data_IF_804628761581
#
_entry.id   IF_804628761581
#
_cell.length_a   1.000
_cell.length_b   1.000
_cell.length_c   1.000
_cell.angle_alpha   90.00
_cell.angle_beta   90.00
_cell.angle_gamma   90.00
#
_symmetry.space_group_name_H-M   'P 1'
#
loop_
_entity.id
_entity.type
_entity.pdbx_description
1 polymer ?
#
# COMPACT_ATOMS: atom_id res chain seq x y z
N UNK A 1 28.84 -49.31 23.44
CA UNK A 1 28.66 -47.44 23.68
C UNK A 1 27.41 -47.48 22.99
N UNK A 2 26.22 -47.04 23.29
CA UNK A 2 25.34 -46.29 22.24
C UNK A 2 24.83 -45.29 23.20
N UNK A 3 25.34 -44.42 21.90
CA UNK A 3 25.61 -42.58 21.96
C UNK A 3 23.76 -42.38 22.22
N UNK A 4 23.75 -41.63 23.27
CA UNK A 4 22.22 -40.72 23.44
C UNK A 4 22.68 -39.68 22.26
N UNK A 5 22.05 -39.09 21.48
CA UNK A 5 21.46 -38.59 20.20
C UNK A 5 20.59 -37.48 21.40
N UNK A 6 21.55 -36.61 21.77
CA UNK A 6 20.91 -35.20 22.56
C UNK A 6 19.95 -34.26 21.55
N UNK A 7 18.15 -34.76 21.28
CA UNK A 7 18.00 -33.87 20.39
C UNK A 7 17.64 -32.29 20.87
N UNK A 8 17.87 -31.68 20.66
CA UNK A 8 17.97 -30.34 21.10
C UNK A 8 16.64 -29.65 20.78
N UNK A 9 15.74 -29.67 21.42
CA UNK A 9 14.54 -28.83 21.21
C UNK A 9 14.97 -27.42 21.41
N UNK A 10 13.52 -27.10 19.97
CA UNK A 10 13.80 -25.47 19.43
C UNK A 10 12.77 -24.93 20.02
N UNK A 11 13.19 -23.61 20.45
CA UNK A 11 12.87 -22.77 21.32
C UNK A 11 11.54 -22.16 20.77
N UNK A 12 10.53 -22.34 21.46
CA UNK A 12 9.27 -21.74 20.82
C UNK A 12 8.83 -21.06 22.24
N UNK A 13 7.81 -19.79 21.61
CA UNK A 13 7.12 -19.07 22.61
C UNK A 13 6.14 -19.53 23.67
N UNK A 14 5.99 -19.09 24.53
CA UNK A 14 4.74 -19.46 25.79
C UNK A 14 3.94 -19.69 24.56
N UNK A 15 3.42 -19.58 23.84
CA UNK A 15 2.14 -19.96 22.68
C UNK A 15 2.82 -21.24 21.55
N UNK A 16 3.58 -21.77 21.71
CA UNK A 16 4.26 -22.79 20.77
C UNK A 16 4.20 -22.10 19.48
N UNK A 17 4.66 -20.98 19.12
CA UNK A 17 5.06 -20.60 18.00
C UNK A 17 6.79 -20.56 17.63
N UNK A 18 6.68 -20.79 16.09
CA UNK A 18 8.04 -20.94 15.66
C UNK A 18 8.72 -19.62 15.47
N UNK A 19 9.52 -19.05 16.34
CA UNK A 19 10.11 -17.66 16.22
C UNK A 19 11.42 -17.55 15.02
N UNK A 20 10.93 -18.60 14.17
CA UNK A 20 11.79 -18.27 13.05
C UNK A 20 10.38 -17.79 11.57
N UNK A 21 9.54 -17.79 11.77
CA UNK A 21 8.28 -17.15 11.36
C UNK A 21 8.13 -15.70 11.33
N UNK A 22 9.07 -14.88 11.06
CA UNK A 22 9.00 -13.65 10.62
C UNK A 22 9.84 -12.74 11.14
N UNK A 23 11.07 -13.04 10.03
CA UNK A 23 12.07 -11.93 9.34
C UNK A 23 11.47 -11.81 8.55
N UNK A 24 11.21 -9.99 8.38
CA UNK A 24 10.85 -9.80 7.38
C UNK A 24 11.79 -9.27 6.03
N UNK A 25 11.49 -9.81 5.09
CA UNK A 25 12.25 -9.94 3.78
C UNK A 25 13.09 -8.64 3.54
N UNK A 26 14.47 -9.35 3.28
CA UNK A 26 15.43 -7.93 3.28
C UNK A 26 14.72 -6.87 2.20
N UNK A 27 14.89 -5.40 2.64
CA UNK A 27 14.89 -4.52 1.85
C UNK A 27 14.96 -4.71 0.63
N UNK A 28 14.68 -3.51 -0.59
CA UNK A 28 15.36 -3.41 -1.68
C UNK A 28 17.00 -2.34 -1.19
N UNK A 29 18.03 -2.68 -2.13
CA UNK A 29 18.86 -2.09 -2.18
C UNK A 29 19.29 -0.62 -1.55
N UNK A 30 18.19 0.40 -2.70
CA UNK A 30 17.75 1.76 -2.24
C UNK A 30 17.40 1.80 -0.91
N UNK A 31 16.60 0.91 -0.39
CA UNK A 31 15.76 1.33 1.01
C UNK A 31 16.76 1.00 2.16
N UNK A 32 17.60 -0.03 1.71
CA UNK A 32 18.92 -0.17 2.91
C UNK A 32 19.84 0.92 3.06
N UNK A 33 20.19 1.92 1.66
CA UNK A 33 21.82 2.13 2.06
C UNK A 33 20.53 3.87 2.41
N UNK A 34 19.34 4.16 3.08
CA UNK A 34 18.96 5.26 3.62
C UNK A 34 18.71 4.56 5.32
N UNK A 35 18.94 5.10 6.46
CA UNK A 35 18.40 4.88 7.79
C UNK A 35 17.18 4.89 8.03
N UNK A 36 16.66 6.03 7.85
CA UNK A 36 15.72 6.51 7.64
C UNK A 36 14.42 5.52 7.04
N UNK A 37 15.04 5.52 5.71
CA UNK A 37 14.25 4.38 4.47
C UNK A 37 14.06 3.14 5.17
N UNK A 38 15.22 2.17 5.39
CA UNK A 38 15.61 1.23 6.25
C UNK A 38 14.56 1.14 7.67
N UNK A 39 14.48 2.12 8.31
CA UNK A 39 13.46 2.20 9.47
C UNK A 39 11.94 2.10 9.39
N UNK A 40 11.70 2.84 8.19
CA UNK A 40 10.12 3.05 8.05
C UNK A 40 9.47 1.46 7.18
N UNK A 41 11.05 0.73 6.04
CA UNK A 41 10.43 -0.36 5.89
C UNK A 41 9.95 -1.33 6.91
N UNK A 42 11.20 -1.55 7.95
CA UNK A 42 11.10 -2.35 9.14
C UNK A 42 9.37 -2.25 9.96
N UNK A 43 8.90 -0.46 10.18
CA UNK A 43 7.93 -0.61 10.43
C UNK A 43 6.80 -1.10 9.70
N UNK A 44 6.70 -1.04 7.93
CA UNK A 44 6.00 -1.10 7.09
C UNK A 44 5.84 -2.76 7.39
N UNK A 45 7.01 -3.54 6.96
CA UNK A 45 6.91 -4.64 7.83
C UNK A 45 6.35 -5.58 8.71
N UNK A 46 6.71 -4.87 9.55
CA UNK A 46 5.92 -5.35 10.83
C UNK A 46 4.54 -5.11 10.89
N UNK A 47 4.18 -4.11 10.40
CA UNK A 47 2.58 -3.71 10.23
C UNK A 47 2.01 -4.45 9.38
N UNK A 48 2.25 -5.14 8.53
CA UNK A 48 1.91 -5.91 7.03
C UNK A 48 2.28 -7.28 7.22
N UNK A 49 2.99 -7.70 8.00
CA UNK A 49 3.57 -9.03 8.26
C UNK A 49 2.85 -10.47 7.70
N UNK A 50 1.08 -10.27 8.23
CA UNK A 50 0.55 -11.41 7.56
C UNK A 50 -0.91 -11.12 6.46
N UNK A 51 -0.52 -9.38 5.96
CA UNK A 51 -1.47 -9.43 4.94
C UNK A 51 -0.87 -9.57 3.32
N UNK A 52 -2.10 -9.81 3.00
CA UNK A 52 -2.61 -9.68 1.18
C UNK A 52 -3.24 -8.99 0.67
N UNK A 53 -2.95 -8.58 -0.50
CA UNK A 53 -3.78 -7.95 -1.75
C UNK A 53 -4.86 -9.20 -1.64
N UNK A 54 -5.89 -8.37 -1.71
CA UNK A 54 -7.39 -9.11 -2.38
C UNK A 54 -7.37 -9.37 -3.80
N UNK A 55 -6.51 -8.60 -4.64
CA UNK A 55 -6.70 -8.25 -5.80
C UNK A 55 -5.75 -8.96 -6.49
N UNK A 56 -4.16 -9.36 -6.28
CA UNK A 56 -3.32 -10.08 -7.04
C UNK A 56 -2.87 -11.47 -5.90
N UNK A 57 -3.06 -11.25 -4.47
CA UNK A 57 -2.28 -12.18 -3.59
C UNK A 57 -1.21 -12.83 -2.98
N UNK A 58 -0.61 -11.22 -3.93
CA UNK A 58 0.63 -10.71 -3.49
C UNK A 58 0.84 -10.11 -1.68
N UNK A 59 2.46 -10.67 -1.04
CA UNK A 59 2.18 -9.69 0.54
C UNK A 59 1.54 -7.98 0.24
N UNK A 60 1.32 -7.88 1.59
CA UNK A 60 0.82 -6.14 1.65
C UNK A 60 1.90 -5.32 1.47
N UNK A 61 3.32 -5.47 1.93
CA UNK A 61 5.10 -5.37 1.97
C UNK A 61 4.75 -4.71 0.30
N UNK A 62 4.82 -5.66 -0.43
CA UNK A 62 5.16 -5.52 -1.93
C UNK A 62 4.33 -4.20 -2.48
N UNK A 63 2.80 -3.72 -2.00
CA UNK A 63 2.16 -2.69 -2.30
C UNK A 63 3.09 -1.49 -2.03
N UNK A 64 3.32 -1.44 -0.64
CA UNK A 64 4.08 0.21 0.05
C UNK A 64 5.33 -0.08 -0.48
N UNK A 65 6.14 -1.06 -0.72
CA UNK A 65 7.60 -0.95 -1.75
C UNK A 65 7.22 -0.43 -2.82
N UNK A 66 6.30 -1.14 -3.72
CA UNK A 66 5.90 -0.77 -4.77
C UNK A 66 5.61 1.28 -5.27
N UNK A 67 4.55 1.65 -4.25
CA UNK A 67 4.28 2.82 -3.97
C UNK A 67 5.69 3.75 -3.49
N UNK A 68 6.23 3.20 -2.81
CA UNK A 68 7.49 4.00 -3.02
C UNK A 68 8.57 4.08 -3.62
N UNK A 69 8.93 3.03 -4.14
CA UNK A 69 9.63 2.72 -5.78
C UNK A 69 9.13 4.10 -6.45
N UNK A 70 7.75 4.19 -7.00
CA UNK A 70 7.30 4.90 -7.67
C UNK A 70 7.52 6.55 -7.83
N UNK A 71 7.46 6.82 -6.29
CA UNK A 71 8.25 8.16 -5.61
C UNK A 71 9.54 8.32 -6.14
N UNK A 72 10.56 7.35 -5.45
CA UNK A 72 11.87 7.02 -5.80
C UNK A 72 12.17 7.83 -7.04
N UNK A 73 12.19 6.88 -8.06
CA UNK A 73 12.19 6.52 -9.17
C UNK A 73 11.49 7.78 -10.35
N UNK A 74 10.93 8.74 -9.62
CA UNK A 74 10.03 10.01 -10.18
C UNK A 74 10.66 11.13 -9.39
N UNK A 75 11.63 11.11 -8.23
CA UNK A 75 12.76 11.67 -7.63
C UNK A 75 11.92 12.92 -6.95
N UNK A 76 10.76 12.03 -6.05
CA UNK A 76 10.61 12.69 -5.11
C UNK A 76 11.32 12.62 -3.85
N UNK A 77 11.25 13.59 -2.99
CA UNK A 77 12.05 13.66 -1.42
C UNK A 77 12.11 12.50 -0.89
N UNK A 78 13.03 12.59 0.53
CA UNK A 78 12.74 11.24 1.01
C UNK A 78 11.99 11.14 2.06
N UNK A 79 10.98 12.37 2.59
CA UNK A 79 9.62 11.96 3.33
C UNK A 79 8.62 11.80 2.72
N UNK A 80 8.49 12.04 1.22
CA UNK A 80 7.56 11.52 0.39
C UNK A 80 7.23 9.98 0.29
N UNK A 81 8.64 9.66 0.02
CA UNK A 81 8.86 8.28 -0.12
C UNK A 81 8.28 7.60 0.97
N UNK A 82 9.29 7.83 2.48
CA UNK A 82 8.79 7.22 3.54
C UNK A 82 7.28 7.26 4.14
N UNK A 83 6.65 8.59 3.58
CA UNK A 83 5.26 8.40 3.36
C UNK A 83 4.58 7.55 2.79
N UNK A 84 4.76 6.93 1.57
CA UNK A 84 4.78 5.91 0.77
C UNK A 84 4.87 4.70 1.13
N UNK A 85 6.14 4.40 1.81
CA UNK A 85 6.18 3.49 2.52
C UNK A 85 5.21 2.64 4.00
N UNK A 86 4.84 4.05 4.53
CA UNK A 86 3.69 4.18 5.88
C UNK A 86 2.19 3.79 5.18
N UNK A 87 2.09 4.88 4.09
CA UNK A 87 0.59 5.33 3.95
C UNK A 87 -0.49 4.50 4.70
N UNK A 88 -0.56 2.90 4.44
CA UNK A 88 -1.75 2.11 5.19
C UNK A 88 -1.26 1.34 6.10
N UNK A 89 0.06 2.13 7.33
CA UNK A 89 0.48 1.51 8.30
C UNK A 89 -0.17 1.08 9.63
N UNK A 90 -1.12 2.55 9.22
CA UNK A 90 -2.12 2.96 10.19
C UNK A 90 -3.26 2.49 10.49
N UNK A 91 -3.78 2.91 8.86
CA UNK A 91 -5.36 2.38 8.57
C UNK A 91 -5.67 0.84 8.58
N UNK A 92 -4.50 0.11 8.02
CA UNK A 92 -5.02 -1.20 7.52
C UNK A 92 -3.82 -1.87 8.66
N UNK A 93 -3.00 -1.46 9.06
CA UNK A 93 -1.82 -2.11 10.07
C UNK A 93 -2.00 -2.08 11.66
N UNK A 94 -1.10 -2.31 12.19
CA UNK A 94 -0.87 -2.11 13.72
C UNK A 94 -0.44 -1.25 14.43
N UNK A 95 0.26 0.12 14.00
CA UNK A 95 0.75 1.22 14.15
C UNK A 95 -0.23 2.24 14.18
N UNK A 96 0.16 2.52 15.57
CA UNK A 96 -0.77 3.70 15.91
C UNK A 96 -0.02 5.57 15.65
N UNK A 97 -1.10 6.39 15.29
CA UNK A 97 -0.41 7.44 15.04
C UNK A 97 0.80 7.97 16.01
N UNK A 98 0.61 8.11 17.10
CA UNK A 98 1.01 8.57 18.12
C UNK A 98 2.92 7.73 18.23
N UNK A 99 2.55 6.41 18.09
CA UNK A 99 3.99 5.07 17.39
C UNK A 99 4.15 5.88 16.27
N UNK A 100 3.98 6.12 15.08
CA UNK A 100 4.27 6.73 14.16
C UNK A 100 4.74 8.37 14.23
N UNK A 101 4.72 8.95 14.73
CA UNK A 101 4.71 10.34 15.23
C UNK A 101 6.26 10.28 15.76
N UNK A 102 6.18 9.69 17.28
CA UNK A 102 7.47 9.30 17.75
C UNK A 102 8.68 8.54 17.15
N UNK A 103 8.18 7.29 15.86
CA UNK A 103 9.29 6.96 15.63
C UNK A 103 9.77 7.70 13.74
N UNK A 104 9.21 8.71 13.05
CA UNK A 104 8.75 9.39 11.79
C UNK A 104 8.95 10.90 12.27
N UNK A 105 8.30 11.00 13.28
CA UNK A 105 8.54 13.10 13.03
C UNK A 105 6.88 13.45 12.45
N UNK A 106 6.69 14.70 12.96
CA UNK A 106 5.74 15.20 12.18
C UNK A 106 4.87 15.07 11.12
N UNK A 107 6.42 15.52 10.33
CA UNK A 107 6.52 15.31 8.47
C UNK A 107 5.57 14.68 8.17
N UNK A 108 6.11 13.50 8.17
CA UNK A 108 5.86 12.17 7.37
C UNK A 108 4.36 11.57 7.94
N UNK A 109 4.21 11.42 9.61
CA UNK A 109 3.05 11.50 10.29
C UNK A 109 2.02 11.65 9.83
N UNK A 110 2.01 13.74 9.34
CA UNK A 110 0.77 14.71 8.59
C UNK A 110 0.38 13.89 7.19
N UNK A 111 1.64 13.36 6.40
CA UNK A 111 1.19 12.88 5.34
C UNK A 111 0.44 11.24 5.26
N UNK A 112 1.25 10.65 5.84
CA UNK A 112 0.46 9.16 6.71
C UNK A 112 -0.92 9.39 6.62
N UNK A 113 -1.63 10.27 7.76
CA UNK A 113 -2.63 10.32 8.52
C UNK A 113 -3.87 11.29 7.29
N UNK A 114 -3.12 11.93 6.38
CA UNK A 114 -3.73 12.05 5.25
C UNK A 114 -4.15 11.26 4.46
N UNK A 115 -3.66 10.52 3.84
CA UNK A 115 -4.03 9.25 3.78
C UNK A 115 -4.87 8.25 4.32
N UNK A 116 -4.91 8.20 5.65
CA UNK A 116 -5.96 7.34 6.34
C UNK A 116 -7.29 7.16 6.14
N UNK A 117 -7.66 6.71 6.08
CA UNK A 117 -9.15 6.72 5.54
C UNK A 117 -9.83 7.07 7.26
N UNK A 118 -11.00 7.64 7.22
CA UNK A 118 -12.09 7.60 8.46
C UNK A 118 -13.14 6.53 8.29
N UNK A 119 -12.69 5.26 9.01
CA UNK A 119 -13.52 4.27 9.45
C UNK A 119 -14.56 4.65 9.65
N UNK A 120 -14.73 5.71 10.15
CA UNK A 120 -16.83 6.19 11.08
C UNK A 120 -17.47 6.15 9.68
N UNK A 121 -16.72 6.21 9.00
CA UNK A 121 -18.06 6.43 7.60
C UNK A 121 -18.10 4.88 6.70
N UNK A 122 -19.50 4.29 6.95
CA UNK A 122 -20.07 3.03 6.35
C UNK A 122 -19.84 3.16 5.69
N UNK A 123 -20.30 4.20 4.86
CA UNK A 123 -20.49 4.29 2.80
C UNK A 123 -19.37 3.91 2.43
N UNK A 124 -18.54 2.85 1.43
CA UNK A 124 -17.43 2.88 0.55
C UNK A 124 -17.54 3.44 -0.38
N UNK A 125 -18.52 4.49 -0.84
CA UNK A 125 -18.44 5.58 -1.56
C UNK A 125 -17.93 6.90 -0.91
N UNK A 126 -18.58 7.23 0.06
CA UNK A 126 -18.85 8.39 0.90
C UNK A 126 -17.38 8.62 1.36
N UNK A 127 -17.04 7.05 2.03
CA UNK A 127 -15.60 7.00 2.73
C UNK A 127 -14.24 7.11 2.03
N UNK A 128 -14.43 6.58 0.20
CA UNK A 128 -13.82 6.94 -0.91
C UNK A 128 -13.73 8.70 -1.16
N UNK A 129 -14.71 9.15 -0.96
CA UNK A 129 -15.16 10.34 -1.61
C UNK A 129 -14.60 11.86 -0.60
N UNK A 130 -14.43 11.21 1.31
CA UNK A 130 -14.17 11.95 1.87
C UNK A 130 -12.80 11.90 2.35
N UNK A 131 -11.95 10.58 1.68
CA UNK A 131 -10.32 10.66 1.65
C UNK A 131 -9.87 11.19 0.28
N UNK A 132 -10.34 11.04 -0.30
CA UNK A 132 -10.41 12.39 -1.77
C UNK A 132 -10.31 13.41 -1.40
N UNK A 133 -11.05 13.93 -0.89
CA UNK A 133 -11.27 15.58 -0.18
C UNK A 133 -9.79 15.97 1.05
N UNK A 134 -9.89 14.85 1.82
CA UNK A 134 -8.79 15.07 2.90
C UNK A 134 -7.75 15.11 2.19
N UNK A 135 -7.24 14.22 1.51
CA UNK A 135 -5.60 14.03 0.27
C UNK A 135 -5.56 15.57 -0.31
N UNK A 136 -6.50 16.45 -0.51
CA UNK A 136 -6.72 17.50 -1.98
C UNK A 136 -6.20 18.83 -1.04
N UNK A 137 -7.07 18.27 0.40
CA UNK A 137 -6.89 19.62 1.58
C UNK A 137 -5.50 19.33 2.21
N UNK A 138 -4.74 18.17 1.75
CA UNK A 138 -3.47 18.27 2.90
C UNK A 138 -2.76 18.89 2.17
N UNK A 139 -2.87 19.03 0.63
CA UNK A 139 -1.65 19.87 -0.23
C UNK A 139 -0.86 19.08 -0.96
N UNK A 140 -0.19 19.23 -2.29
CA UNK A 140 0.53 19.09 -3.67
C UNK A 140 1.39 17.21 -2.60
N UNK A 141 2.16 17.43 -1.74
CA UNK A 141 2.55 16.33 -1.26
C UNK A 141 2.07 15.11 -0.97
N UNK A 142 0.68 15.30 -0.30
CA UNK A 142 -0.16 14.18 -0.21
C UNK A 142 -0.39 13.42 -1.56
N UNK A 143 -1.10 14.46 -2.34
CA UNK A 143 -1.80 13.94 -3.66
C UNK A 143 -0.83 13.30 -4.71
N UNK A 144 0.26 13.23 -4.77
CA UNK A 144 1.67 12.95 -5.39
C UNK A 144 1.78 11.68 -4.47
N UNK A 145 1.62 11.18 -3.08
CA UNK A 145 1.91 9.93 -3.03
C UNK A 145 0.51 9.03 -3.03
N UNK A 146 -0.82 9.91 -3.26
CA UNK A 146 -2.06 9.18 -3.36
C UNK A 146 -2.14 9.18 -4.64
N UNK A 147 -1.22 9.34 -5.74
CA UNK A 147 -1.77 9.34 -7.24
C UNK A 147 -0.54 7.79 -7.39
N UNK A 148 0.71 8.02 -6.52
CA UNK A 148 1.34 6.47 -6.26
C UNK A 148 0.85 5.81 -5.83
N UNK A 149 -0.14 5.62 -4.98
CA UNK A 149 -0.85 4.71 -4.24
C UNK A 149 -1.69 3.88 -4.79
N UNK A 150 -2.57 4.76 -5.99
CA UNK A 150 -3.31 4.72 -6.97
C UNK A 150 -2.97 3.66 -7.84
N UNK A 151 -1.52 4.20 -8.43
CA UNK A 151 -1.12 3.65 -9.94
C UNK A 151 -0.59 1.74 -9.27
N UNK A 152 -0.05 1.91 -8.29
CA UNK A 152 0.04 0.83 -7.39
C UNK A 152 -1.25 -0.24 -7.53
N UNK A 153 -2.11 0.18 -6.83
CA UNK A 153 -3.84 -0.12 -6.65
C UNK A 153 -4.53 -0.60 -8.14
N UNK A 154 -3.89 0.16 -9.45
CA UNK A 154 -4.71 -0.38 -10.40
C UNK A 154 -3.75 -1.29 -10.99
N UNK A 155 -2.62 -1.25 -10.92
CA UNK A 155 -0.95 -2.18 -11.33
C UNK A 155 -1.64 -3.79 -10.51
N UNK A 156 -1.79 -3.93 -9.36
CA UNK A 156 -2.67 -4.89 -8.68
C UNK A 156 -3.87 -5.21 -8.74
N UNK A 157 -4.52 -4.71 -9.57
CA UNK A 157 -6.14 -5.21 -9.78
C UNK A 157 -5.40 -5.54 -11.26
N UNK A 158 -4.88 -4.86 -12.14
CA UNK A 158 -4.62 -5.43 -13.75
C UNK A 158 -3.49 -7.08 -13.40
N UNK A 159 -2.71 -7.19 -12.43
CA UNK A 159 -2.22 -8.49 -12.43
C UNK A 159 -3.08 -10.02 -11.80
N UNK A 160 -3.88 -9.16 -10.65
CA UNK A 160 -4.84 -10.18 -10.23
C UNK A 160 -5.92 -10.57 -11.68
N UNK A 161 -6.81 -9.63 -12.34
CA UNK A 161 -7.20 -10.05 -13.89
C UNK A 161 -5.97 -11.14 -14.62
N UNK A 162 -5.36 -10.64 -14.78
CA UNK A 162 -4.23 -11.51 -15.61
C UNK A 162 -3.92 -12.86 -15.00
N UNK A 163 -4.08 -13.05 -13.49
CA UNK A 163 -3.74 -14.36 -12.95
C UNK A 163 -5.04 -15.36 -12.60
N UNK A 164 -6.47 -14.46 -12.17
CA UNK A 164 -7.39 -14.80 -11.84
C UNK A 164 -8.68 -15.03 -13.03
N UNK A 165 -8.75 -14.12 -13.74
CA UNK A 165 -9.69 -14.12 -14.97
C UNK A 165 -10.92 -13.83 -13.96
N UNK A 166 -12.38 -14.57 -14.26
CA UNK A 166 -13.59 -14.29 -13.72
C UNK A 166 -13.73 -14.05 -12.21
N UNK A 167 -12.28 -15.19 -11.88
CA UNK A 167 -12.61 -14.94 -10.05
C UNK A 167 -12.59 -13.98 -9.30
N UNK A 168 -11.89 -12.86 -9.93
CA UNK A 168 -11.21 -11.76 -9.39
C UNK A 168 -12.71 -10.65 -8.42
N UNK A 169 -13.40 -10.75 -9.38
CA UNK A 169 -14.39 -9.85 -8.64
C UNK A 169 -15.51 -10.80 -7.05
N UNK A 170 -15.12 -11.62 -7.24
CA UNK A 170 -15.61 -12.68 -6.01
C UNK A 170 -14.06 -12.46 -5.11
N UNK A 171 -13.17 -12.90 -5.25
CA UNK A 171 -12.03 -12.39 -4.27
C UNK A 171 -11.93 -10.74 -3.42
N UNK A 172 -12.49 -9.95 -4.54
CA UNK A 172 -12.47 -8.43 -3.97
C UNK A 172 -13.60 -8.09 -3.25
N UNK A 173 -14.86 -8.98 -3.68
CA UNK A 173 -15.94 -8.71 -3.14
C UNK A 173 -16.89 -7.31 -3.54
N UNK A 174 -16.19 -6.88 -4.92
CA UNK A 174 -16.58 -5.85 -5.82
C UNK A 174 -16.22 -5.95 -7.10
N UNK A 175 -17.10 -5.46 -8.10
CA UNK A 175 -17.14 -5.69 -9.68
C UNK A 175 -15.64 -4.66 -9.99
N UNK A 176 -14.88 -5.37 -10.88
CA UNK A 176 -13.85 -4.33 -12.08
C UNK A 176 -14.54 -3.10 -11.88
N UNK A 177 -15.60 -3.00 -12.78
CA UNK A 177 -16.19 -1.18 -13.09
C UNK A 177 -16.57 -0.91 -11.89
N UNK A 178 -17.07 -0.91 -10.67
CA UNK A 178 -16.91 -0.75 -9.39
C UNK A 178 -15.20 0.22 -9.13
N UNK A 179 -14.64 -0.39 -8.94
CA UNK A 179 -13.30 -0.13 -8.91
C UNK A 179 -12.36 0.61 -10.30
N UNK A 180 -13.26 0.67 -11.31
CA UNK A 180 -12.33 1.26 -12.02
C UNK A 180 -13.19 2.92 -12.25
N UNK A 181 -14.35 3.02 -11.65
CA UNK A 181 -15.30 4.34 -11.35
C UNK A 181 -14.69 4.74 -10.35
N UNK A 182 -14.03 4.46 -8.78
CA UNK A 182 -13.34 4.53 -7.94
C UNK A 182 -12.50 5.68 -8.27
N UNK A 183 -11.26 4.79 -8.96
CA UNK A 183 -10.09 4.87 -9.61
C UNK A 183 -10.03 6.37 -10.38
N UNK A 184 -11.01 6.27 -11.66
CA UNK A 184 -11.52 7.54 -12.38
C UNK A 184 -11.57 8.93 -11.75
N UNK A 185 -12.99 8.32 -10.41
CA UNK A 185 -12.91 10.17 -9.07
C UNK A 185 -11.62 10.19 -8.97
N UNK A 186 -10.92 9.53 -8.43
CA UNK A 186 -8.99 9.52 -8.27
C UNK A 186 -8.15 10.43 -8.53
N UNK A 187 -8.99 9.94 -9.93
CA UNK A 187 -7.41 10.40 -11.02
C UNK A 187 -7.84 11.79 -11.37
N UNK A 188 -9.48 11.96 -11.93
CA UNK A 188 -10.26 13.27 -11.66
C UNK A 188 -9.84 14.32 -10.63
N UNK A 189 -9.79 13.85 -9.65
CA UNK A 189 -8.99 14.73 -7.91
C UNK A 189 -7.62 14.96 -8.54
N UNK A 190 -6.53 13.87 -8.65
CA UNK A 190 -5.27 14.30 -9.19
C UNK A 190 -4.66 15.62 -9.99
N UNK A 191 -5.63 15.12 -10.99
CA UNK A 191 -5.32 16.22 -11.98
C UNK A 191 -5.86 17.37 -11.87
N UNK A 192 -7.30 17.99 -11.09
CA UNK A 192 -7.71 18.92 -11.21
C UNK A 192 -6.53 19.61 -9.88
N UNK A 193 -6.18 18.94 -8.99
CA UNK A 193 -5.28 19.47 -7.66
C UNK A 193 -3.67 19.61 -8.28
N UNK A 194 -3.25 18.62 -9.58
CA UNK A 194 -1.69 18.77 -10.21
C UNK A 194 -1.78 18.53 -11.94
N UNK A 195 -2.32 19.29 -12.50
CA UNK A 195 -2.53 19.18 -13.86
C UNK A 195 -1.05 18.53 -14.10
N UNK A 196 -0.01 18.63 -14.14
CA UNK A 196 1.33 17.90 -13.99
C UNK A 196 1.44 17.12 -13.21
N UNK A 197 0.83 16.08 -12.72
CA UNK A 197 1.19 15.01 -12.22
C UNK A 197 1.94 14.05 -12.91
N UNK A 198 3.09 13.97 -12.72
CA UNK A 198 4.28 12.67 -13.59
C UNK A 198 3.57 11.41 -13.42
N UNK A 199 2.72 11.02 -12.54
CA UNK A 199 2.14 9.46 -12.98
C UNK A 199 0.50 9.90 -13.58
N UNK A 200 -0.11 10.86 -14.17
CA UNK A 200 -1.32 11.33 -15.06
C UNK A 200 -1.36 10.12 -16.31
N UNK A 201 -0.10 10.25 -16.50
CA UNK A 201 -0.41 9.16 -18.24
C UNK A 201 0.10 7.96 -17.40
N UNK A 202 0.33 7.28 -16.91
CA UNK A 202 0.23 5.72 -16.02
C UNK A 202 -1.12 5.78 -16.22
N UNK A 203 -1.80 6.34 -14.64
CA UNK A 203 -2.83 6.13 -14.46
C UNK A 203 -3.74 6.11 -15.44
N UNK A 204 -3.99 6.96 -16.27
CA UNK A 204 -4.52 7.19 -17.58
C UNK A 204 -4.84 5.24 -18.47
N UNK A 205 -3.43 5.14 -19.39
CA UNK A 205 -3.03 4.11 -19.42
C UNK A 205 -3.73 2.98 -19.41
N UNK A 206 -3.58 3.00 -17.62
CA UNK A 206 -3.95 1.53 -16.82
C UNK A 206 -5.72 1.88 -16.46
N UNK A 207 -6.31 3.00 -16.72
CA UNK A 207 -7.51 3.19 -16.61
C UNK A 207 -8.33 2.56 -17.67
N UNK A 208 -7.77 3.19 -19.00
CA UNK A 208 -8.20 2.43 -20.41
C UNK A 208 -8.42 0.70 -20.34
N UNK A 209 -7.08 0.45 -19.89
CA UNK A 209 -7.62 -1.27 -19.64
C UNK A 209 -8.63 -1.60 -18.79
N UNK A 210 -8.40 -1.27 -17.75
CA UNK A 210 -9.68 -1.52 -16.79
C UNK A 210 -11.18 -1.50 -17.70
N UNK A 211 -11.07 -0.18 -18.38
CA UNK A 211 -12.17 -0.23 -18.76
C UNK A 211 -12.60 -1.28 -19.90
N UNK A 212 -11.61 -1.42 -20.63
CA UNK A 212 -12.12 -2.11 -21.96
C UNK A 212 -12.48 -3.39 -21.27
N UNK A 213 -11.80 -4.25 -20.15
CA UNK A 213 -12.09 -5.18 -19.35
C UNK A 213 -13.07 -5.92 -18.98
N UNK A 214 -14.03 -4.46 -18.41
CA UNK A 214 -15.33 -4.19 -17.57
C UNK A 214 -16.21 -4.34 -18.74
N UNK A 215 -15.97 -3.70 -19.74
CA UNK A 215 -16.91 -3.20 -21.19
C UNK A 215 -16.97 -4.99 -21.65
N UNK A 216 -15.88 -5.40 -21.83
CA UNK A 216 -15.75 -6.98 -22.34
C UNK A 216 -16.45 -7.70 -21.72
N UNK A 217 -17.32 -7.27 -20.58
CA UNK A 217 -18.23 -8.58 -19.79
C UNK A 217 -19.81 -8.07 -19.81
N UNK A 218 -20.05 -7.21 -20.29
CA UNK A 218 -21.68 -6.46 -20.19
C UNK A 218 -22.00 -6.65 -21.98
#
# INVERSE_FOLDING_TARGET
>A
MRGLSVSLARPTDEFGHDRRASEAPAPPTWIAQSPVLARAYRLAASAHASQRRATDGAPFLDHVVEVATLLEEAGFDEESVTAGLLHDAVERGTLTAERLRREMGDAVSSLVLALTEDDSIDSFAERKAALREQVRQSGPQAVTIFAADKLSDINGLRRGIARFGDEIEQRMGTTVGGMASHYRASVEMIEASMPRSVFSPALHAQLEELDRYAAARH
#
